data_IF_461711837785
#
_entry.id   IF_461711837785
#
_cell.length_a   1.000
_cell.length_b   1.000
_cell.length_c   1.000
_cell.angle_alpha   90.00
_cell.angle_beta   90.00
_cell.angle_gamma   90.00
#
_symmetry.space_group_name_H-M   'P 1'
#
loop_
_entity.id
_entity.type
_entity.pdbx_description
1 polymer ?
#
# COMPACT_ATOMS: atom_id res chain seq x y z
N UNK A 1 28.33 15.13 8.08
CA UNK A 1 27.67 16.32 8.12
C UNK A 1 26.09 16.45 7.94
N UNK A 2 25.66 15.24 8.63
CA UNK A 2 24.00 15.18 8.45
C UNK A 2 23.41 16.33 10.10
N UNK A 3 23.94 16.21 10.70
CA UNK A 3 23.23 17.02 12.27
C UNK A 3 23.11 18.46 12.41
N UNK A 4 23.46 19.37 11.10
CA UNK A 4 23.29 20.95 11.23
C UNK A 4 21.98 21.09 10.69
N UNK A 5 21.13 19.83 9.90
CA UNK A 5 19.73 20.42 8.94
C UNK A 5 18.75 20.17 10.06
N UNK A 6 19.18 19.03 11.10
CA UNK A 6 17.41 18.93 11.95
C UNK A 6 17.20 19.86 13.06
N UNK A 7 18.19 20.61 13.31
CA UNK A 7 18.05 22.03 13.84
C UNK A 7 17.50 23.50 13.57
N UNK A 8 17.08 23.27 12.08
CA UNK A 8 16.51 24.33 11.94
C UNK A 8 15.14 24.63 12.19
N UNK A 9 14.60 25.77 12.80
CA UNK A 9 13.01 26.35 13.05
C UNK A 9 12.15 25.86 11.97
N UNK A 10 12.60 26.27 10.42
CA UNK A 10 11.98 25.51 9.75
C UNK A 10 11.27 24.18 9.69
N UNK A 11 12.43 23.16 9.89
CA UNK A 11 12.00 22.10 9.61
C UNK A 11 11.09 21.51 10.90
N UNK A 12 11.17 21.83 11.90
CA UNK A 12 10.45 21.75 13.31
C UNK A 12 9.34 22.17 12.87
N UNK A 13 8.91 23.37 12.49
CA UNK A 13 7.84 24.13 12.39
C UNK A 13 6.95 23.18 10.95
N UNK A 14 7.75 22.67 9.79
CA UNK A 14 7.10 22.35 8.89
C UNK A 14 6.98 20.45 9.80
N UNK A 15 6.97 19.70 10.16
CA UNK A 15 7.10 19.06 10.76
C UNK A 15 5.72 18.76 12.04
N UNK A 16 5.71 19.65 12.71
CA UNK A 16 4.65 19.68 13.70
C UNK A 16 3.44 20.45 12.48
N UNK A 17 3.13 20.88 11.43
CA UNK A 17 2.00 21.29 10.96
C UNK A 17 1.78 19.99 9.97
N UNK A 18 2.93 19.24 9.73
CA UNK A 18 2.14 18.05 8.85
C UNK A 18 1.80 16.99 9.90
N UNK A 19 2.10 16.80 10.70
CA UNK A 19 1.83 15.86 12.02
C UNK A 19 0.12 16.32 12.49
N UNK A 20 -0.02 17.60 12.45
CA UNK A 20 -1.35 18.75 12.73
C UNK A 20 -2.30 17.95 11.90
N UNK A 21 -1.78 18.23 10.15
CA UNK A 21 -2.74 18.50 9.44
C UNK A 21 -2.94 16.95 9.69
N UNK A 22 -2.21 15.68 9.65
CA UNK A 22 -2.46 14.06 9.74
C UNK A 22 -3.37 14.19 10.79
N UNK A 23 -3.47 14.49 11.96
CA UNK A 23 -3.89 14.17 13.09
C UNK A 23 -5.52 14.49 12.73
N UNK A 24 -5.57 15.95 12.31
CA UNK A 24 -6.93 16.46 12.09
C UNK A 24 -7.97 15.35 10.96
N UNK A 25 -6.63 15.43 9.82
CA UNK A 25 -7.41 14.38 8.37
C UNK A 25 -7.71 13.03 9.00
N UNK A 26 -7.16 12.50 10.13
CA UNK A 26 -7.59 11.35 10.43
C UNK A 26 -8.77 11.18 11.59
N UNK A 27 -8.85 12.56 12.03
CA UNK A 27 -10.10 12.39 13.29
C UNK A 27 -11.28 13.12 12.58
N UNK A 28 -11.12 13.67 11.28
CA UNK A 28 -11.89 13.73 10.53
C UNK A 28 -12.62 12.83 9.48
N UNK A 29 -11.75 11.69 9.47
CA UNK A 29 -12.15 10.74 7.99
C UNK A 29 -12.52 9.51 9.47
N UNK A 30 -12.39 9.60 10.64
CA UNK A 30 -13.29 8.75 11.42
C UNK A 30 -14.11 9.37 11.76
N UNK A 31 -14.34 10.72 12.09
CA UNK A 31 -15.68 11.25 12.33
C UNK A 31 -16.59 11.47 11.43
N UNK A 32 -16.51 11.38 9.83
CA UNK A 32 -17.25 11.97 9.18
C UNK A 32 -17.40 10.10 8.35
N UNK A 33 -18.74 10.01 7.85
CA UNK A 33 -19.16 8.72 7.37
C UNK A 33 -20.56 8.47 7.33
N UNK A 34 -21.10 7.25 7.33
CA UNK A 34 -22.34 6.42 6.87
C UNK A 34 -23.29 6.63 8.12
N UNK A 35 -22.28 6.31 9.23
CA UNK A 35 -23.13 6.35 11.01
C UNK A 35 -22.62 7.63 11.89
N UNK A 36 -23.43 8.15 12.58
CA UNK A 36 -23.16 9.17 13.38
C UNK A 36 -22.30 8.59 14.68
N UNK A 37 -21.18 9.30 15.05
CA UNK A 37 -19.89 9.00 15.90
C UNK A 37 -20.48 9.86 17.37
N UNK A 38 -21.02 9.93 17.79
CA UNK A 38 -20.92 10.64 19.46
C UNK A 38 -20.28 10.29 20.24
N UNK A 39 -19.59 11.14 20.96
CA UNK A 39 -18.67 10.95 22.25
C UNK A 39 -18.86 10.06 22.99
N UNK A 40 -20.45 10.01 23.43
CA UNK A 40 -21.12 8.96 23.81
C UNK A 40 -20.90 7.32 23.98
N UNK A 41 -20.86 7.61 22.76
CA UNK A 41 -20.97 6.13 22.25
C UNK A 41 -19.79 5.57 22.04
N UNK A 42 -18.53 6.26 21.97
CA UNK A 42 -17.28 6.42 22.22
C UNK A 42 -17.18 5.55 23.67
N UNK A 43 -17.19 6.53 25.29
CA UNK A 43 -17.44 6.19 25.98
C UNK A 43 -18.07 4.67 26.71
N UNK A 44 -19.34 4.58 26.21
CA UNK A 44 -19.97 3.23 26.22
C UNK A 44 -19.41 2.50 25.68
N UNK A 45 -18.57 2.33 24.76
CA UNK A 45 -18.06 1.10 24.06
C UNK A 45 -16.96 0.89 24.71
N UNK A 46 -16.20 1.83 25.14
CA UNK A 46 -15.01 1.34 26.05
C UNK A 46 -15.39 1.32 27.81
N UNK A 47 -16.59 2.17 27.90
CA UNK A 47 -17.33 0.86 29.52
C UNK A 47 -17.67 -0.02 29.54
N UNK A 48 -17.78 -0.63 28.12
CA UNK A 48 -19.02 -2.05 28.07
C UNK A 48 -20.64 -1.65 28.42
N UNK A 49 -20.68 -0.43 28.41
CA UNK A 49 -22.46 -0.43 28.66
C UNK A 49 -23.16 0.42 27.67
N UNK A 50 -23.00 -0.11 26.16
CA UNK A 50 -23.82 0.04 25.04
C UNK A 50 -25.15 -0.34 25.00
N UNK A 51 -25.71 0.32 24.77
CA UNK A 51 -27.37 -0.37 24.44
C UNK A 51 -27.18 -0.60 22.92
N UNK A 52 -28.15 -2.01 22.78
CA UNK A 52 -28.60 -2.67 21.58
C UNK A 52 -28.64 -1.89 20.27
N UNK A 53 -29.08 -0.23 20.55
CA UNK A 53 -28.96 -0.02 19.36
C UNK A 53 -27.73 1.11 19.32
N UNK A 54 -26.80 1.13 20.21
CA UNK A 54 -25.69 1.70 19.67
C UNK A 54 -24.39 0.29 19.40
N UNK A 55 -24.63 -0.51 19.45
CA UNK A 55 -23.86 -1.79 19.29
C UNK A 55 -23.58 -1.75 17.38
N UNK A 56 -24.19 -1.68 16.91
CA UNK A 56 -23.53 -1.98 15.11
C UNK A 56 -22.88 -0.33 14.58
N UNK A 57 -23.59 0.56 16.10
CA UNK A 57 -22.46 1.87 15.57
C UNK A 57 -20.90 1.59 16.12
N UNK A 58 -20.69 1.47 17.59
CA UNK A 58 -19.69 0.76 17.66
C UNK A 58 -19.26 -0.32 16.68
N UNK A 59 -19.38 -1.53 16.16
CA UNK A 59 -19.25 -1.89 15.61
C UNK A 59 -18.46 -1.63 14.24
N UNK A 60 -19.26 -0.56 13.94
CA UNK A 60 -18.68 0.22 12.76
C UNK A 60 -17.71 0.98 12.84
N UNK A 61 -17.70 2.08 13.73
CA UNK A 61 -16.72 2.78 14.30
C UNK A 61 -15.03 1.57 14.88
N UNK A 62 -15.21 0.66 15.82
CA UNK A 62 -13.85 0.02 16.31
C UNK A 62 -13.50 -1.21 14.89
N UNK A 63 -14.15 -1.40 14.46
CA UNK A 63 -14.05 -2.97 13.42
C UNK A 63 -13.72 -2.15 12.11
N UNK A 64 -14.67 -1.40 11.70
CA UNK A 64 -14.03 -0.83 10.09
C UNK A 64 -13.63 0.68 9.99
N UNK A 65 -13.88 1.28 11.22
CA UNK A 65 -13.01 2.78 10.69
C UNK A 65 -11.69 3.08 11.11
N UNK A 66 -11.70 2.32 12.16
CA UNK A 66 -10.38 2.74 13.43
C UNK A 66 -9.65 2.09 12.40
N UNK A 67 -9.52 0.61 11.99
CA UNK A 67 -8.21 0.12 11.46
C UNK A 67 -8.21 0.64 10.19
N UNK A 68 -9.17 1.24 9.43
CA UNK A 68 -9.21 1.96 7.63
C UNK A 68 -8.35 2.98 7.96
N UNK A 69 -8.59 3.83 9.04
CA UNK A 69 -7.58 5.07 9.11
C UNK A 69 -6.05 5.01 9.63
N UNK A 70 -6.04 3.69 10.30
CA UNK A 70 -4.71 3.66 10.95
C UNK A 70 -4.13 2.92 9.35
N UNK A 71 -4.83 2.06 8.86
CA UNK A 71 -3.98 1.78 7.36
C UNK A 71 -3.62 2.72 6.58
N UNK A 72 -4.43 3.60 6.83
CA UNK A 72 -4.01 4.84 5.33
C UNK A 72 -3.17 5.69 5.81
N UNK A 73 -2.81 5.78 7.49
CA UNK A 73 -1.70 6.68 7.57
C UNK A 73 -0.12 6.10 7.46
N UNK A 74 -0.63 4.26 7.55
CA UNK A 74 0.21 3.87 7.56
C UNK A 74 1.07 3.20 6.29
N UNK A 75 0.19 3.27 5.34
CA UNK A 75 0.47 2.68 4.04
C UNK A 75 0.64 4.46 3.53
N UNK A 76 0.43 5.94 3.74
CA UNK A 76 0.80 6.80 3.48
C UNK A 76 2.15 6.95 3.92
N UNK A 77 2.35 6.53 5.16
CA UNK A 77 4.26 6.34 5.74
C UNK A 77 5.11 5.94 5.02
N UNK A 78 4.07 4.32 4.61
CA UNK A 78 4.92 3.63 4.37
C UNK A 78 5.62 4.25 2.36
N UNK A 79 4.53 5.10 1.76
CA UNK A 79 4.68 5.53 0.61
C UNK A 79 5.38 6.59 0.88
N UNK A 80 5.61 7.27 1.74
CA UNK A 80 6.85 8.61 1.96
C UNK A 80 8.19 8.33 1.90
N UNK A 81 7.98 7.09 2.97
CA UNK A 81 8.96 6.23 3.57
C UNK A 81 10.24 5.65 1.67
N UNK A 82 9.22 4.76 1.27
CA UNK A 82 9.94 4.81 -0.15
C UNK A 82 10.36 5.50 -1.08
N UNK A 83 9.52 6.35 -1.02
CA UNK A 83 9.88 7.91 -2.45
C UNK A 83 11.41 8.32 -1.68
N UNK A 84 11.55 8.87 -0.43
CA UNK A 84 12.22 8.50 0.37
C UNK A 84 13.48 8.22 0.01
N UNK A 85 13.66 7.13 0.02
CA UNK A 85 14.50 6.03 -0.05
C UNK A 85 15.36 6.04 -1.88
N UNK A 86 14.08 5.98 -2.36
CA UNK A 86 14.16 6.60 -3.73
C UNK A 86 14.95 7.62 -3.86
N UNK A 87 14.91 8.84 -3.73
CA UNK A 87 14.83 10.04 -4.20
C UNK A 87 16.57 10.21 -3.84
N UNK A 88 17.00 9.89 -2.43
CA UNK A 88 18.06 9.76 -1.86
C UNK A 88 19.27 8.62 -2.78
N UNK A 89 18.94 7.47 -2.90
CA UNK A 89 19.49 6.20 -4.29
C UNK A 89 19.92 7.23 -5.82
N UNK A 90 18.47 7.85 -6.25
CA UNK A 90 18.73 8.55 -7.32
C UNK A 90 19.42 10.02 -7.32
N UNK A 91 19.61 10.11 -6.27
CA UNK A 91 20.30 11.89 -5.96
C UNK A 91 19.55 12.31 -6.97
N UNK A 92 18.16 12.30 -6.97
CA UNK A 92 17.10 12.99 -7.67
C UNK A 92 15.80 13.68 -6.81
N UNK A 93 15.33 14.88 -6.77
CA UNK A 93 14.11 14.66 -5.75
C UNK A 93 12.84 14.55 -6.65
N UNK A 94 12.28 14.75 -7.94
CA UNK A 94 11.44 13.86 -8.30
C UNK A 94 11.30 12.73 -8.84
N UNK A 95 12.21 11.67 -8.50
CA UNK A 95 12.00 10.10 -8.71
C UNK A 95 11.10 9.75 -7.82
N UNK A 96 10.17 8.46 -8.17
CA UNK A 96 8.82 8.06 -7.54
C UNK A 96 8.90 6.90 -7.43
N UNK A 97 8.69 5.70 -6.34
CA UNK A 97 8.96 4.43 -6.96
C UNK A 97 8.42 3.95 -8.11
N UNK A 98 7.12 4.31 -8.71
CA UNK A 98 6.50 4.04 -9.64
C UNK A 98 7.48 3.74 -11.12
N UNK A 99 8.64 4.70 -11.45
CA UNK A 99 9.11 4.98 -12.21
C UNK A 99 9.96 3.70 -12.58
N UNK A 100 10.31 2.85 -11.88
CA UNK A 100 10.51 1.34 -11.49
C UNK A 100 9.96 0.46 -11.91
N UNK A 101 8.90 0.27 -12.28
CA UNK A 101 7.74 -0.09 -12.76
C UNK A 101 6.91 -0.98 -11.43
N UNK A 102 7.34 -1.07 -9.94
CA UNK A 102 7.07 -1.87 -9.07
C UNK A 102 5.42 -1.92 -9.57
N UNK A 103 4.35 -0.48 -9.29
CA UNK A 103 3.27 -0.41 -9.44
C UNK A 103 2.38 -1.50 -10.99
N UNK A 104 3.35 -1.34 -12.16
CA UNK A 104 2.68 -1.86 -13.39
C UNK A 104 3.34 -3.64 -13.21
N UNK A 105 3.72 -4.06 -12.17
CA UNK A 105 4.11 -4.84 -11.98
C UNK A 105 3.61 -6.23 -11.47
N UNK A 106 2.94 -4.95 -10.02
CA UNK A 106 1.68 -5.41 -9.04
C UNK A 106 0.62 -5.74 -9.75
N UNK A 107 0.17 -4.76 -10.91
CA UNK A 107 -0.82 -4.47 -11.42
C UNK A 107 -1.24 -6.09 -12.57
N UNK A 108 -0.04 -6.32 -13.06
CA UNK A 108 0.46 -7.21 -13.96
C UNK A 108 -0.17 -8.26 -13.55
N UNK A 109 0.83 -8.60 -12.17
CA UNK A 109 0.46 -9.69 -11.64
C UNK A 109 -1.36 -10.15 -10.92
N UNK A 110 -1.39 -9.75 -10.45
CA UNK A 110 -2.95 -9.45 -10.04
C UNK A 110 -3.99 -9.47 -11.46
N UNK A 111 -3.78 -9.05 -12.93
CA UNK A 111 -4.31 -9.26 -13.34
C UNK A 111 -4.55 -10.65 -14.13
N UNK A 112 -3.04 -11.13 -14.24
CA UNK A 112 -3.05 -12.81 -14.00
C UNK A 112 -3.88 -13.44 -13.32
N UNK A 113 -3.17 -13.15 -12.54
CA UNK A 113 -4.11 -14.05 -11.14
C UNK A 113 -5.69 -13.95 -11.69
N UNK A 114 -6.53 -12.94 -11.75
CA UNK A 114 -7.78 -12.64 -12.09
C UNK A 114 -8.61 -13.37 -13.23
N UNK A 115 -6.99 -13.01 -14.41
CA UNK A 115 -7.56 -13.95 -16.31
C UNK A 115 -7.61 -14.99 -15.99
N UNK A 116 -6.14 -15.93 -15.56
CA UNK A 116 -5.75 -17.39 -15.90
C UNK A 116 -6.19 -17.73 -14.26
N UNK A 117 -6.43 -17.52 -13.20
CA UNK A 117 -6.85 -17.85 -12.26
C UNK A 117 -7.75 -19.35 -11.71
N UNK A 118 -9.15 -19.37 -11.74
CA UNK A 118 -10.06 -20.09 -11.81
C UNK A 118 -9.45 -21.40 -11.96
N UNK A 119 -8.68 -22.27 -13.00
CA UNK A 119 -8.95 -23.28 -13.63
C UNK A 119 -7.40 -23.90 -13.18
N UNK A 120 -6.44 -22.70 -13.29
CA UNK A 120 -4.83 -23.03 -13.09
C UNK A 120 -4.28 -24.00 -11.28
N UNK A 121 -4.96 -22.74 -10.60
CA UNK A 121 -4.20 -23.08 -9.02
C UNK A 121 -5.28 -23.82 -7.94
N UNK A 122 -6.84 -23.76 -8.15
CA UNK A 122 -7.37 -23.93 -7.18
C UNK A 122 -7.17 -24.40 -6.22
N UNK A 123 -5.94 -24.92 -5.99
CA UNK A 123 -6.07 -25.83 -4.36
C UNK A 123 -5.06 -24.40 -3.52
N UNK A 124 -4.35 -23.96 -3.97
CA UNK A 124 -3.28 -22.93 -3.44
C UNK A 124 -4.31 -21.62 -2.99
N UNK A 125 -5.30 -21.34 -4.09
CA UNK A 125 -6.40 -20.26 -4.08
C UNK A 125 -7.17 -20.10 -2.81
N UNK A 126 -7.76 -21.79 -2.85
CA UNK A 126 -8.93 -21.79 -1.98
C UNK A 126 -8.01 -21.84 -0.27
N UNK A 127 -6.91 -21.73 0.02
CA UNK A 127 -6.54 -21.82 1.00
C UNK A 127 -5.46 -20.48 1.53
N UNK A 128 -5.46 -19.47 0.66
CA UNK A 128 -5.29 -18.12 0.62
C UNK A 128 -6.62 -17.03 1.09
N UNK A 129 -7.52 -17.43 0.49
CA UNK A 129 -8.79 -16.65 0.51
C UNK A 129 -8.88 -15.65 -0.03
N UNK A 130 -8.97 -14.50 0.96
CA UNK A 130 -8.92 -12.53 0.93
C UNK A 130 -7.46 -12.27 0.65
N UNK A 131 -6.58 -12.96 1.00
CA UNK A 131 -4.87 -12.61 1.02
C UNK A 131 -4.35 -13.17 -0.51
N UNK A 132 -5.49 -13.63 -1.01
CA UNK A 132 -4.80 -14.35 -2.27
C UNK A 132 -4.50 -12.82 -3.48
N UNK A 133 -5.01 -12.07 -3.50
CA UNK A 133 -5.14 -10.91 -4.66
C UNK A 133 -3.64 -10.10 -3.85
N UNK A 134 -3.32 -9.47 -2.10
CA UNK A 134 -2.23 -9.05 -2.00
C UNK A 134 -0.89 -9.63 -2.11
N UNK A 135 -1.24 -11.10 -1.88
CA UNK A 135 0.12 -12.20 -1.95
C UNK A 135 0.49 -12.18 -3.50
N UNK A 136 -0.30 -11.93 -4.72
CA UNK A 136 -0.22 -11.76 -6.04
C UNK A 136 0.20 -10.82 -6.35
N UNK A 137 -0.08 -9.70 -5.77
CA UNK A 137 0.85 -8.08 -6.24
C UNK A 137 2.25 -8.27 -5.54
N UNK A 138 2.33 -8.81 -4.38
CA UNK A 138 3.45 -8.85 -3.79
C UNK A 138 4.56 -9.51 -4.35
N UNK A 139 4.10 -10.96 -4.80
CA UNK A 139 5.05 -11.48 -4.96
C UNK A 139 5.59 -11.84 -6.62
N UNK A 140 4.58 -10.85 -8.05
CA UNK A 140 5.01 -10.17 -8.59
C UNK A 140 6.08 -9.00 -8.79
N UNK A 141 5.46 -8.08 -7.50
CA UNK A 141 6.55 -7.01 -7.45
C UNK A 141 7.73 -7.46 -7.08
N UNK A 142 7.79 -8.11 -6.05
CA UNK A 142 8.99 -8.23 -5.84
C UNK A 142 9.80 -8.94 -6.94
N UNK A 143 9.29 -10.30 -7.22
CA UNK A 143 10.17 -10.96 -8.73
C UNK A 143 10.48 -10.16 -9.44
N UNK A 144 10.13 -9.10 -10.10
CA UNK A 144 10.01 -8.42 -11.29
C UNK A 144 11.12 -7.31 -10.14
N UNK A 145 11.15 -6.94 -9.52
CA UNK A 145 12.26 -6.28 -8.64
C UNK A 145 13.20 -6.80 -8.60
N UNK A 146 13.47 -8.16 -8.08
CA UNK A 146 14.80 -9.14 -8.62
C UNK A 146 15.02 -8.65 -10.44
N UNK A 147 14.40 -8.79 -11.01
CA UNK A 147 14.99 -9.20 -12.10
C UNK A 147 15.51 -7.86 -12.62
N UNK A 148 14.36 -6.51 -12.08
CA UNK A 148 15.48 -5.60 -12.50
C UNK A 148 16.42 -4.86 -11.59
N UNK A 149 16.80 -5.08 -10.77
CA UNK A 149 18.02 -5.48 -9.57
C UNK A 149 19.33 -6.60 -10.31
N UNK A 150 19.04 -7.87 -10.73
CA UNK A 150 19.90 -8.66 -11.37
C UNK A 150 20.12 -8.38 -12.89
N UNK A 151 19.78 -7.27 -13.27
CA UNK A 151 20.17 -6.49 -14.86
C UNK A 151 21.02 -5.41 -14.62
N UNK A 152 20.30 -4.80 -13.80
CA UNK A 152 20.78 -3.07 -13.54
C UNK A 152 22.42 -3.33 -12.53
N UNK A 153 22.75 -4.69 -12.28
CA UNK A 153 23.74 -4.83 -11.47
C UNK A 153 24.82 -5.39 -12.26
N UNK A 154 25.95 -4.45 -12.82
CA UNK A 154 27.10 -5.17 -13.57
C UNK A 154 28.48 -4.73 -12.93
N UNK A 155 28.91 -5.69 -12.69
CA UNK A 155 30.59 -5.85 -11.88
C UNK A 155 30.54 -5.55 -10.47
N UNK A 156 29.49 -6.15 -9.89
CA UNK A 156 29.63 -5.63 -8.52
C UNK A 156 28.64 -4.39 -7.97
N UNK A 157 28.89 -3.20 -8.99
CA UNK A 157 28.14 -1.93 -9.17
C UNK A 157 26.73 -2.05 -9.30
N UNK A 158 25.32 -1.23 -8.99
CA UNK A 158 24.27 -0.97 -9.06
C UNK A 158 24.28 0.28 -10.58
N UNK A 159 24.40 -0.02 -11.25
CA UNK A 159 24.03 1.52 -12.87
C UNK A 159 22.48 1.96 -12.49
N UNK A 160 22.61 2.84 -12.17
CA UNK A 160 21.28 3.67 -12.02
C UNK A 160 20.45 4.35 -13.37
N UNK A 161 21.54 4.87 -14.28
CA UNK A 161 20.96 4.69 -15.52
C UNK A 161 20.22 3.34 -16.26
N UNK A 162 21.11 2.24 -16.14
CA UNK A 162 20.49 1.16 -16.74
C UNK A 162 19.21 0.43 -15.84
N UNK A 163 19.53 0.81 -14.49
CA UNK A 163 17.85 0.41 -13.63
C UNK A 163 16.43 1.39 -13.75
N UNK A 164 16.70 2.58 -14.55
CA UNK A 164 15.60 3.34 -14.90
C UNK A 164 15.13 2.63 -15.71
N UNK A 165 16.64 2.89 -17.18
CA UNK A 165 16.10 2.03 -18.75
C UNK A 165 15.42 0.70 -18.62
N UNK A 166 15.93 -0.36 -17.39
CA UNK A 166 15.59 -1.69 -17.67
C UNK A 166 13.65 -1.56 -17.12
N UNK A 167 13.48 -1.03 -15.93
CA UNK A 167 12.36 -0.38 -14.94
C UNK A 167 11.32 0.21 -16.10
N UNK A 168 11.65 0.81 -16.88
CA UNK A 168 10.78 1.51 -17.91
C UNK A 168 10.33 0.34 -18.79
N UNK A 169 11.74 -0.39 -19.06
CA UNK A 169 11.15 -1.58 -20.71
C UNK A 169 10.05 -2.60 -19.86
N UNK A 170 10.59 -3.13 -18.40
CA UNK A 170 9.69 -4.28 -17.95
C UNK A 170 8.24 -3.42 -17.58
N UNK A 171 8.25 -2.50 -17.55
CA UNK A 171 6.45 -1.91 -16.55
C UNK A 171 6.01 -1.60 -18.59
N UNK A 172 7.02 -0.93 -19.61
CA UNK A 172 6.18 -1.65 -20.96
C UNK A 172 5.57 -2.87 -21.34
N UNK A 173 6.72 -3.71 -21.21
CA UNK A 173 5.98 -5.19 -21.07
C UNK A 173 5.28 -5.84 -20.71
N UNK A 174 4.91 -5.52 -19.22
CA UNK A 174 4.38 -5.79 -18.48
C UNK A 174 2.71 -5.33 -18.91
N UNK A 175 3.00 -4.33 -18.68
CA UNK A 175 1.24 -3.24 -19.56
C UNK A 175 1.17 -3.79 -20.34
N UNK A 176 1.66 -3.99 -21.61
CA UNK A 176 0.99 -4.72 -22.45
C UNK A 176 0.45 -6.38 -22.89
N UNK A 177 1.37 -6.72 -21.63
CA UNK A 177 0.64 -8.34 -21.57
C UNK A 177 -0.79 -7.91 -20.83
N UNK A 178 -0.39 -7.43 -19.41
CA UNK A 178 -1.83 -6.88 -18.78
C UNK A 178 -2.61 -6.38 -19.78
N UNK A 179 -2.54 -5.75 -20.98
CA UNK A 179 -3.39 -5.27 -22.16
C UNK A 179 -4.18 -6.27 -23.00
N UNK A 180 -2.94 -7.32 -23.12
CA UNK A 180 -3.54 -8.01 -23.82
C UNK A 180 -4.50 -9.27 -22.90
N UNK A 181 -4.49 -9.69 -21.37
CA UNK A 181 -5.17 -10.48 -20.83
C UNK A 181 -6.22 -9.49 -20.39
N UNK A 182 -6.41 -8.36 -19.98
CA UNK A 182 -7.51 -7.59 -20.23
C UNK A 182 -8.44 -7.94 -20.94
N UNK A 183 -7.62 -7.70 -22.57
CA UNK A 183 -8.67 -7.87 -23.98
C UNK A 183 -9.22 -9.40 -23.73
N UNK A 184 -9.08 -10.18 -23.28
CA UNK A 184 -9.91 -11.69 -23.26
C UNK A 184 -10.18 -11.79 -21.98
N UNK A 185 -10.73 -10.97 -20.78
CA UNK A 185 -11.03 -10.90 -19.42
C UNK A 185 -12.64 -10.96 -19.83
N UNK A 186 -13.22 -11.94 -18.81
CA UNK A 186 -14.76 -11.76 -19.28
C UNK A 186 -14.97 -10.11 -18.24
N UNK A 187 -16.69 -10.10 -18.51
CA UNK A 187 -17.60 -9.01 -17.52
C UNK A 187 -17.02 -9.16 -15.95
N UNK A 188 -16.75 -9.97 -15.77
CA UNK A 188 -16.80 -10.20 -14.07
C UNK A 188 -15.43 -9.64 -13.72
N UNK A 189 -14.34 -10.44 -14.42
CA UNK A 189 -12.72 -10.13 -14.06
C UNK A 189 -12.51 -8.65 -14.74
N UNK A 190 -13.12 -8.17 -15.67
CA UNK A 190 -12.75 -6.81 -15.93
C UNK A 190 -13.61 -5.85 -14.72
N UNK A 191 -14.77 -6.28 -14.21
CA UNK A 191 -15.21 -5.55 -12.97
C UNK A 191 -14.48 -5.55 -11.71
N UNK A 192 -13.61 -6.77 -11.50
CA UNK A 192 -12.32 -7.20 -10.49
C UNK A 192 -11.16 -6.51 -10.89
N UNK A 193 -10.72 -6.72 -12.10
CA UNK A 193 -9.72 -5.18 -12.38
C UNK A 193 -9.60 -3.82 -11.82
N UNK A 194 -11.41 -3.41 -12.65
CA UNK A 194 -11.41 -2.20 -12.10
C UNK A 194 -11.79 -1.71 -10.91
N UNK A 195 -12.29 -2.20 -9.99
CA UNK A 195 -11.98 -2.31 -8.41
C UNK A 195 -10.65 -2.44 -8.13
N UNK A 196 -10.17 -3.10 -8.03
CA UNK A 196 -8.71 -3.32 -8.01
C UNK A 196 -7.78 -2.55 -8.11
N UNK A 197 -7.90 -1.43 -9.38
CA UNK A 197 -6.94 -0.83 -9.74
C UNK A 197 -7.52 0.94 -9.08
N UNK A 198 -8.96 0.66 -9.06
CA UNK A 198 -9.03 1.51 -7.66
C UNK A 198 -8.81 2.27 -6.95
N UNK A 199 -8.06 1.23 -6.05
CA UNK A 199 -7.53 0.75 -4.86
C UNK A 199 -8.57 0.82 -3.71
N UNK A 200 -8.28 0.06 -2.99
CA UNK A 200 -9.93 0.57 -1.58
C UNK A 200 -8.91 -0.24 -0.40
N UNK A 201 -9.38 0.19 0.75
CA UNK A 201 -8.79 -0.50 1.88
C UNK A 201 -10.74 -0.63 2.59
N UNK A 202 -11.42 -0.52 1.80
CA UNK A 202 -12.82 -1.16 2.61
C UNK A 202 -12.85 -2.65 2.98
N UNK A 203 -12.16 -3.18 2.62
CA UNK A 203 -12.00 -4.74 3.65
C UNK A 203 -10.62 -4.59 4.97
N UNK A 204 -10.30 -3.66 5.02
CA UNK A 204 -9.08 -3.62 6.61
C UNK A 204 -9.94 -3.88 7.73
N UNK A 205 -9.04 -4.54 8.47
CA UNK A 205 -9.50 -4.96 9.89
C UNK A 205 -8.24 -5.33 10.45
N UNK A 206 -8.46 -5.55 11.82
CA UNK A 206 -7.32 -5.49 12.47
C UNK A 206 -6.42 -6.53 12.38
N UNK A 207 -6.72 -7.42 12.04
CA UNK A 207 -5.45 -8.26 11.37
C UNK A 207 -4.75 -8.05 10.31
N UNK A 208 -5.19 -7.55 9.36
CA UNK A 208 -4.78 -6.91 8.24
C UNK A 208 -4.01 -6.08 8.54
N UNK A 209 -4.29 -5.20 9.49
CA UNK A 209 -3.85 -3.92 9.99
C UNK A 209 -2.29 -4.15 10.72
N UNK A 210 -2.67 -5.66 11.55
CA UNK A 210 -0.96 -5.91 12.40
C UNK A 210 -0.25 -6.47 11.18
N UNK A 211 -0.52 -7.29 10.33
CA UNK A 211 0.29 -7.66 9.26
C UNK A 211 1.16 -6.77 8.34
N UNK A 212 0.59 -5.95 7.59
CA UNK A 212 0.76 -4.68 7.45
C UNK A 212 2.11 -3.91 8.53
N UNK A 213 1.70 -3.28 9.43
CA UNK A 213 2.01 -2.86 10.38
C UNK A 213 3.66 -3.81 11.36
N UNK A 214 3.35 -5.01 11.33
CA UNK A 214 4.58 -5.83 11.11
C UNK A 214 5.26 -5.75 10.14
N UNK A 215 5.33 -6.20 8.82
CA UNK A 215 5.78 -5.77 7.42
C UNK A 215 6.59 -4.39 7.64
N UNK A 216 5.91 -3.46 7.70
CA UNK A 216 6.46 -2.09 8.01
C UNK A 216 7.52 -1.96 9.11
N UNK A 217 7.31 -2.24 10.09
CA UNK A 217 8.20 -2.70 11.44
C UNK A 217 9.59 -3.31 11.09
N UNK A 218 9.52 -4.98 10.43
CA UNK A 218 10.64 -5.25 10.16
C UNK A 218 11.30 -4.67 8.67
N UNK A 219 10.35 -4.01 7.97
CA UNK A 219 11.54 -3.12 6.87
C UNK A 219 12.11 -2.01 7.29
N UNK A 220 11.59 -1.17 8.11
CA UNK A 220 12.27 0.09 9.01
C UNK A 220 13.99 -0.33 9.06
N UNK A 221 14.23 -1.24 10.09
CA UNK A 221 16.11 -1.20 10.12
C UNK A 221 16.86 -1.40 9.22
N UNK A 222 16.40 -2.00 8.01
CA UNK A 222 17.14 -2.09 6.63
C UNK A 222 17.57 -0.68 5.63
N UNK A 223 16.58 0.41 6.07
CA UNK A 223 16.63 1.55 5.30
C UNK A 223 17.57 2.48 6.18
N UNK A 224 17.98 2.02 7.67
CA UNK A 224 19.45 2.77 8.06
C UNK A 224 20.38 2.60 7.96
N UNK A 225 20.65 1.12 6.88
CA UNK A 225 22.22 0.56 6.25
C UNK A 225 22.34 1.17 5.02
#
# INVERSE_FOLDING_TARGET
>A
MPEQTLNRPHYRRTLAITALALAVLLILGIRFGSTRLDLALIAHGISGTLTPEEAPHWYAFHQMRLPRALATALVGGNLALCGAVMQGLFRNPLVDPGIIGVMSDAAFSVTLYIVIDAEAFPALLHWLGDYALPVAAFAGSWLMTLTLYRFAKRGGQINIAAMLLIGIALSGFTGAITGLLTYIADDNQLRSLTFWGMGTLSKMDWQKLAILAAISAISLPWIHQ
#
